data_IF_265771972054
#
_entry.id   IF_265771972054
#
_cell.length_a   1.000
_cell.length_b   1.000
_cell.length_c   1.000
_cell.angle_alpha   90.00
_cell.angle_beta   90.00
_cell.angle_gamma   90.00
#
_symmetry.space_group_name_H-M   'P 1'
#
loop_
_entity.id
_entity.type
_entity.pdbx_description
1 polymer ?
#
# COMPACT_ATOMS: atom_id res chain seq x y z
N UNK A 1 13.06 26.95 9.32
CA UNK A 1 13.38 25.56 8.76
C UNK A 1 12.33 24.65 9.56
N UNK A 2 11.90 24.39 11.41
CA UNK A 2 11.01 23.45 11.90
C UNK A 2 9.69 23.71 11.27
N UNK A 3 9.56 25.24 11.65
CA UNK A 3 8.26 25.40 10.79
C UNK A 3 7.64 25.39 9.64
N UNK A 4 8.38 25.06 8.50
CA UNK A 4 8.60 24.56 7.18
C UNK A 4 8.11 23.27 7.20
N UNK A 5 8.61 22.37 7.66
CA UNK A 5 8.99 20.58 7.85
C UNK A 5 7.28 20.79 8.38
N UNK A 6 6.82 21.15 9.70
CA UNK A 6 5.87 21.04 10.20
C UNK A 6 4.58 21.35 9.13
N UNK A 7 4.61 22.41 8.30
CA UNK A 7 3.66 22.41 7.52
C UNK A 7 3.55 21.67 6.61
N UNK A 8 4.63 21.22 6.23
CA UNK A 8 4.67 19.97 5.17
C UNK A 8 3.97 18.96 5.61
N UNK A 9 4.48 18.31 6.91
CA UNK A 9 4.06 16.71 7.32
C UNK A 9 2.12 17.24 7.29
N UNK A 10 1.63 18.96 8.14
CA UNK A 10 0.32 18.69 8.05
C UNK A 10 -0.57 18.65 7.03
N UNK A 11 0.19 19.36 5.97
CA UNK A 11 -0.50 19.07 4.76
C UNK A 11 -0.61 17.64 4.43
N UNK A 12 0.70 16.88 4.35
CA UNK A 12 0.60 15.76 3.88
C UNK A 12 -0.68 14.61 4.83
N UNK A 13 -0.79 14.97 6.04
CA UNK A 13 -1.60 14.22 7.16
C UNK A 13 -2.93 15.09 6.44
N UNK A 14 -3.56 16.22 5.97
CA UNK A 14 -4.66 16.31 5.87
C UNK A 14 -4.73 15.94 4.67
N UNK A 15 -3.82 15.80 3.49
CA UNK A 15 -4.62 14.81 2.26
C UNK A 15 -4.75 13.68 2.44
N UNK A 16 -3.62 13.00 3.41
CA UNK A 16 -4.27 11.26 3.79
C UNK A 16 -5.78 11.29 3.98
N UNK A 17 -6.22 12.29 5.11
CA UNK A 17 -7.28 12.62 5.45
C UNK A 17 -8.38 11.99 4.56
N UNK A 18 -8.24 13.39 3.69
CA UNK A 18 -9.16 13.43 2.66
C UNK A 18 -9.05 12.27 1.73
N UNK A 19 -8.15 11.41 1.65
CA UNK A 19 -8.16 10.37 0.73
C UNK A 19 -8.68 8.87 1.61
N UNK A 20 -8.60 9.00 2.98
CA UNK A 20 -9.19 8.27 3.84
C UNK A 20 -10.88 8.16 3.65
N UNK A 21 -10.90 9.08 3.58
CA UNK A 21 -12.67 9.95 3.61
C UNK A 21 -13.24 9.05 1.99
N UNK A 22 -12.23 9.85 0.73
CA UNK A 22 -12.91 9.17 -0.12
C UNK A 22 -12.99 7.63 -0.53
N UNK A 23 -11.57 7.11 0.16
CA UNK A 23 -11.61 5.38 0.07
C UNK A 23 -12.87 4.92 1.06
N UNK A 24 -13.65 5.64 1.95
CA UNK A 24 -14.87 4.89 2.81
C UNK A 24 -15.64 5.51 2.31
N UNK A 25 -16.18 7.10 1.17
CA UNK A 25 -16.80 6.78 0.54
C UNK A 25 -16.99 5.85 -0.57
N UNK A 26 -16.15 5.21 -1.09
CA UNK A 26 -16.25 4.21 -2.57
C UNK A 26 -17.01 2.83 -2.21
N UNK A 27 -16.83 2.77 -0.59
CA UNK A 27 -17.26 1.45 -0.39
C UNK A 27 -19.17 1.76 -0.59
N UNK A 28 -19.25 0.33 -1.66
CA UNK A 28 -20.75 0.74 -2.02
C UNK A 28 -21.77 0.31 -1.35
N UNK A 29 -22.04 -1.16 -0.82
CA UNK A 29 -22.58 -2.02 -0.39
C UNK A 29 -22.46 -1.35 1.58
N UNK A 30 -21.74 -1.82 1.97
CA UNK A 30 -21.43 -1.15 3.50
C UNK A 30 -20.15 -0.53 3.94
N UNK A 31 -20.42 0.99 3.88
CA UNK A 31 -19.61 1.58 4.41
C UNK A 31 -18.99 1.57 5.86
N UNK A 32 -17.70 0.89 5.88
CA UNK A 32 -16.86 0.61 6.97
C UNK A 32 -16.51 1.67 8.52
N UNK A 33 -16.44 1.41 9.72
CA UNK A 33 -16.42 2.24 10.32
C UNK A 33 -15.57 2.72 10.59
N UNK A 34 -15.36 4.21 10.45
CA UNK A 34 -14.15 5.13 10.14
C UNK A 34 -13.03 4.84 11.42
N UNK A 35 -13.25 4.38 12.55
CA UNK A 35 -12.37 3.63 13.64
C UNK A 35 -11.56 2.41 12.58
N UNK A 36 -12.02 1.55 12.08
CA UNK A 36 -11.61 0.44 11.34
C UNK A 36 -10.24 0.85 10.04
N UNK A 37 -10.71 1.54 9.67
CA UNK A 37 -9.64 2.35 8.33
C UNK A 37 -8.53 3.25 9.24
N UNK A 38 -8.76 3.69 10.31
CA UNK A 38 -7.99 4.68 11.03
C UNK A 38 -7.45 3.65 11.58
N UNK A 39 -7.23 2.36 12.12
CA UNK A 39 -7.07 1.50 12.15
C UNK A 39 -5.77 0.88 11.32
N UNK A 40 -6.66 0.31 10.03
CA UNK A 40 -5.57 0.19 9.01
C UNK A 40 -4.62 0.86 8.54
N UNK A 41 -5.33 2.33 8.47
CA UNK A 41 -4.20 3.47 8.25
C UNK A 41 -2.61 3.53 9.37
N UNK A 42 -3.43 3.33 10.53
CA UNK A 42 -2.05 3.00 11.25
C UNK A 42 -1.35 1.66 11.37
N UNK A 43 -1.93 0.74 10.35
CA UNK A 43 -1.11 -0.58 10.40
C UNK A 43 -0.51 0.16 9.15
N UNK A 44 -0.69 0.55 8.52
CA UNK A 44 0.69 0.97 7.44
C UNK A 44 1.77 1.45 8.20
N UNK A 45 1.64 2.20 9.46
CA UNK A 45 3.13 2.28 10.14
C UNK A 45 3.88 1.16 10.35
N UNK A 46 3.37 0.15 10.91
CA UNK A 46 3.64 -0.93 11.69
C UNK A 46 4.53 -1.55 9.69
N UNK A 47 3.48 -1.99 8.60
CA UNK A 47 4.13 -2.40 7.50
C UNK A 47 5.35 -1.53 6.89
N UNK A 48 5.21 0.23 7.20
CA UNK A 48 6.77 0.58 6.77
C UNK A 48 7.80 0.06 7.96
N UNK A 49 7.75 0.00 8.85
CA UNK A 49 8.63 -0.63 9.86
C UNK A 49 9.23 -2.16 9.65
N UNK A 50 8.17 -3.09 9.40
CA UNK A 50 8.52 -4.45 8.74
C UNK A 50 9.41 -4.28 7.35
N UNK A 51 8.62 -3.24 6.61
CA UNK A 51 9.61 -3.88 5.03
C UNK A 51 11.13 -2.81 5.84
N UNK A 52 11.28 -1.75 6.18
CA UNK A 52 12.30 -0.93 7.08
C UNK A 52 13.46 -2.02 7.48
N UNK A 53 13.17 -3.20 8.01
CA UNK A 53 13.42 -3.73 8.75
C UNK A 53 14.19 -4.99 7.63
N UNK A 54 13.49 -5.70 6.73
CA UNK A 54 13.70 -6.45 5.81
C UNK A 54 14.64 -6.08 4.66
N UNK A 55 14.39 -4.37 4.25
CA UNK A 55 15.69 -3.83 3.55
C UNK A 55 17.09 -3.99 4.35
N UNK A 56 16.86 -3.41 5.33
CA UNK A 56 18.22 -3.75 6.14
C UNK A 56 18.97 -4.67 6.21
N UNK A 57 18.10 -5.85 6.88
CA UNK A 57 18.47 -7.20 7.26
C UNK A 57 19.33 -7.42 5.66
N UNK A 58 18.59 -7.62 4.28
CA UNK A 58 19.22 -8.08 3.12
C UNK A 58 20.72 -7.18 3.03
N UNK A 59 20.48 -5.76 3.04
CA UNK A 59 21.67 -4.78 3.03
C UNK A 59 22.69 -5.60 3.97
N UNK A 60 22.07 -5.21 5.08
CA UNK A 60 23.48 -6.50 6.02
C UNK A 60 24.33 -7.54 5.97
N UNK A 61 23.20 -8.33 5.26
CA UNK A 61 23.74 -9.62 4.88
C UNK A 61 24.89 -9.21 3.62
N UNK A 62 25.25 -8.34 3.52
CA UNK A 62 26.19 -8.39 2.32
C UNK A 62 25.98 -9.00 0.67
N UNK A 63 24.42 -8.87 1.07
CA UNK A 63 24.17 -8.98 -0.46
C UNK A 63 24.29 -8.02 -1.52
N UNK A 64 25.56 -8.14 -2.38
CA UNK A 64 26.12 -7.37 -3.59
C UNK A 64 25.53 -6.73 -4.40
N UNK A 65 24.69 -6.41 -4.27
CA UNK A 65 23.26 -5.47 -4.43
C UNK A 65 23.58 -4.24 -4.72
N UNK A 66 23.69 -3.63 -5.94
CA UNK A 66 23.36 -2.17 -6.19
C UNK A 66 22.27 -1.41 -5.71
N UNK A 67 22.92 -0.05 -5.03
CA UNK A 67 21.81 0.59 -4.68
C UNK A 67 20.46 0.90 -5.57
N UNK A 68 20.77 1.03 -7.05
CA UNK A 68 19.78 0.35 -7.48
C UNK A 68 18.77 -0.54 -7.86
N UNK A 69 19.12 -1.95 -7.38
CA UNK A 69 18.82 -3.22 -7.17
C UNK A 69 17.84 -2.77 -6.24
N UNK A 70 18.58 -2.53 -5.02
CA UNK A 70 17.87 -2.71 -3.58
C UNK A 70 16.55 -1.38 -3.92
N UNK A 71 16.05 -0.18 -4.41
CA UNK A 71 15.75 0.26 -4.70
C UNK A 71 14.37 -0.01 -6.11
N UNK A 72 14.54 -0.57 -7.22
CA UNK A 72 13.96 -1.16 -8.12
C UNK A 72 13.12 -2.67 -7.52
N UNK A 73 13.94 -3.22 -6.77
CA UNK A 73 13.53 -4.70 -6.67
C UNK A 73 13.04 -5.15 -5.30
N UNK A 74 14.47 -4.81 -4.11
CA UNK A 74 14.19 -5.46 -2.66
C UNK A 74 12.91 -4.84 -2.15
N UNK A 75 13.21 -3.51 -1.95
CA UNK A 75 12.19 -2.44 -1.63
C UNK A 75 10.41 -2.56 -2.43
N UNK A 76 10.26 -2.59 -3.69
CA UNK A 76 9.07 -2.96 -3.44
C UNK A 76 8.66 -4.05 -3.16
N UNK A 77 8.76 -5.02 -3.49
CA UNK A 77 8.97 -6.58 -2.95
C UNK A 77 8.32 -6.71 -1.29
N UNK A 78 9.90 -5.73 -0.34
CA UNK A 78 9.55 -5.78 0.67
C UNK A 78 8.18 -4.80 1.16
N UNK A 79 7.92 -3.74 0.68
CA UNK A 79 6.90 -2.78 0.87
C UNK A 79 5.98 -3.56 0.38
N UNK A 80 5.38 -3.77 -0.57
CA UNK A 80 4.26 -4.61 -0.77
C UNK A 80 4.05 -5.49 0.01
N UNK A 81 4.68 -6.51 -0.18
CA UNK A 81 4.68 -7.52 0.91
C UNK A 81 4.32 -7.29 2.64
N UNK A 82 4.54 -6.34 3.33
CA UNK A 82 4.94 -5.59 4.62
C UNK A 82 3.51 -5.22 4.53
N UNK A 83 2.70 -4.03 3.61
CA UNK A 83 1.34 -3.53 3.41
C UNK A 83 0.59 -4.89 2.96
N UNK A 84 0.36 -6.02 1.73
CA UNK A 84 -0.26 -7.47 1.87
C UNK A 84 -0.58 -7.60 3.65
N UNK A 85 0.46 -8.18 4.21
CA UNK A 85 0.80 -9.00 5.19
C UNK A 85 -0.19 -8.62 6.14
N UNK A 86 -0.28 -6.94 6.66
CA UNK A 86 -0.59 -5.94 7.36
C UNK A 86 -2.60 -6.56 6.85
N UNK A 87 -2.55 -6.05 6.00
CA UNK A 87 -4.12 -6.11 5.66
C UNK A 87 -5.09 -7.24 5.15
N UNK A 88 -4.07 -8.64 5.66
CA UNK A 88 -4.73 -9.83 5.98
C UNK A 88 -4.55 -9.97 6.97
N UNK A 89 -3.64 -9.68 7.89
CA UNK A 89 -3.74 -9.88 9.38
C UNK A 89 -5.36 -9.96 10.02
N UNK A 90 -5.47 -11.14 10.93
CA UNK A 90 -6.32 -11.77 11.46
C UNK A 90 -7.60 -10.92 11.73
N UNK A 91 -7.16 -9.43 12.31
CA UNK A 91 -8.04 -8.47 13.01
C UNK A 91 -8.79 -7.91 11.51
N UNK A 92 -8.70 -7.74 10.76
CA UNK A 92 -8.82 -7.43 8.94
C UNK A 92 -10.04 -8.36 8.62
N UNK A 93 -9.59 -9.56 8.30
CA UNK A 93 -9.75 -11.16 8.06
C UNK A 93 -11.34 -11.33 8.76
N UNK A 94 -11.04 -11.11 9.80
CA UNK A 94 -12.23 -11.09 10.94
C UNK A 94 -13.41 -9.96 10.94
N UNK A 95 -13.13 -8.33 10.46
CA UNK A 95 -13.66 -7.75 10.18
C UNK A 95 -14.72 -7.77 9.37
N UNK A 96 -13.82 -8.40 7.82
CA UNK A 96 -14.62 -8.61 6.54
C UNK A 96 -15.52 -9.35 6.30
N UNK A 97 -16.91 -8.74 5.88
CA UNK A 97 -17.99 -9.03 5.28
C UNK A 97 -18.11 -9.26 4.05
N UNK A 98 -17.65 -8.61 3.45
CA UNK A 98 -17.84 -8.74 2.28
C UNK A 98 -16.31 -8.52 0.98
N UNK A 99 -16.42 -9.53 -0.42
CA UNK A 99 -15.31 -9.42 -0.81
C UNK A 99 -14.18 -8.05 -0.83
N UNK A 100 -15.24 -6.50 -1.29
CA UNK A 100 -14.28 -4.93 -1.32
C UNK A 100 -14.06 -4.08 -0.20
N UNK A 101 -14.09 -5.07 1.15
CA UNK A 101 -13.72 -4.78 2.64
C UNK A 101 -12.20 -4.65 2.03
N UNK A 102 -11.49 -6.25 1.93
CA UNK A 102 -10.52 -6.03 1.36
C UNK A 102 -9.78 -5.09 0.70
N UNK A 103 -10.18 -4.50 -0.01
CA UNK A 103 -10.09 -3.31 -1.23
C UNK A 103 -9.46 -2.05 -0.44
N UNK A 104 -10.84 -2.31 0.23
CA UNK A 104 -10.92 -1.06 1.52
C UNK A 104 -9.90 -0.67 2.58
N UNK A 105 -10.08 -2.00 3.23
CA UNK A 105 -8.54 -2.20 4.53
C UNK A 105 -7.30 -1.93 3.74
N UNK A 106 -6.62 -2.53 2.82
CA UNK A 106 -5.61 -2.53 1.97
C UNK A 106 -5.01 -1.22 1.43
N UNK A 107 -6.39 -0.81 0.92
CA UNK A 107 -5.89 0.64 0.39
C UNK A 107 -5.99 1.56 1.81
N UNK A 108 -6.34 1.81 2.84
CA UNK A 108 -5.84 2.41 3.92
C UNK A 108 -4.62 1.60 4.74
N UNK A 109 -3.73 0.76 4.63
CA UNK A 109 -2.82 0.01 4.62
C UNK A 109 -1.89 1.03 3.71
N UNK A 110 -2.23 0.71 2.42
CA UNK A 110 -1.58 1.62 1.84
C UNK A 110 -1.36 3.19 2.08
N UNK A 111 -2.19 3.40 1.69
CA UNK A 111 -2.59 5.18 2.54
C UNK A 111 -1.59 5.57 3.60
N UNK A 112 -1.86 4.63 4.76
CA UNK A 112 -0.87 4.80 5.87
C UNK A 112 0.73 4.65 5.68
N UNK A 113 1.08 3.65 5.33
CA UNK A 113 2.62 3.44 4.70
C UNK A 113 3.11 4.33 3.93
N UNK A 114 2.46 5.00 2.67
CA UNK A 114 2.52 5.46 1.89
C UNK A 114 2.67 7.34 2.61
N UNK A 115 2.14 7.21 3.44
CA UNK A 115 1.94 9.19 4.26
C UNK A 115 3.21 9.11 5.42
N UNK A 116 3.81 7.86 6.15
CA UNK A 116 4.74 8.00 7.18
C UNK A 116 6.37 7.96 6.14
N UNK A 117 6.06 7.19 5.17
CA UNK A 117 7.03 7.28 4.19
C UNK A 117 7.39 8.59 3.53
N UNK A 118 6.25 9.69 3.37
CA UNK A 118 6.41 10.72 2.98
C UNK A 118 6.84 11.64 3.83
N UNK A 119 6.66 11.11 5.23
CA UNK A 119 7.37 12.35 5.65
C UNK A 119 8.65 11.72 6.41
N UNK A 120 9.11 11.16 6.56
CA UNK A 120 10.19 10.57 6.28
C UNK A 120 11.51 11.01 5.17
N UNK A 121 10.42 10.88 4.12
CA UNK A 121 11.46 12.04 2.92
C UNK A 121 11.29 13.22 3.13
N UNK A 122 10.08 13.85 3.66
CA UNK A 122 10.08 15.66 3.96
C UNK A 122 11.39 15.93 5.12
N UNK A 123 11.70 14.71 6.01
CA UNK A 123 12.48 15.14 7.56
C UNK A 123 14.02 14.60 6.98
N UNK A 124 13.95 13.53 5.71
CA UNK A 124 15.77 12.95 5.32
C UNK A 124 15.92 14.55 4.58
N UNK A 125 15.36 14.80 3.77
CA UNK A 125 15.88 16.10 2.83
C UNK A 125 15.24 17.09 3.27
N UNK A 126 15.25 17.79 4.48
CA UNK A 126 15.04 18.97 4.99
C UNK A 126 16.21 20.03 4.96
N UNK A 127 17.58 19.30 5.42
CA UNK A 127 18.40 19.87 5.67
C UNK A 127 19.18 20.42 4.39
N UNK A 128 18.50 19.51 3.18
CA UNK A 128 19.95 19.00 1.77
C UNK A 128 18.94 20.38 0.92
N UNK A 129 17.62 19.98 0.62
CA UNK A 129 16.92 21.03 -0.24
C UNK A 129 16.09 22.42 0.00
N UNK A 130 16.14 23.38 -0.76
CA UNK A 130 15.88 24.56 -0.40
C UNK A 130 13.90 24.19 0.13
N UNK A 131 13.60 25.46 0.26
CA UNK A 131 12.04 24.97 1.07
C UNK A 131 10.87 24.68 -0.60
N UNK A 132 11.35 25.41 -1.66
CA UNK A 132 10.72 24.99 -2.78
C UNK A 132 10.76 23.71 -3.22
N UNK A 133 12.37 22.97 -3.28
CA UNK A 133 12.50 21.72 -3.86
C UNK A 133 11.79 20.70 -2.74
N UNK A 134 11.47 20.97 -2.12
CA UNK A 134 10.98 19.94 -0.39
C UNK A 134 9.68 20.26 -0.83
N UNK A 135 9.12 21.59 -0.98
CA UNK A 135 7.43 21.24 -1.50
C UNK A 135 6.83 21.00 -2.59
N UNK A 136 7.96 20.80 -3.84
CA UNK A 136 7.75 20.15 -4.81
C UNK A 136 8.27 18.36 -4.79
N UNK A 137 8.86 18.08 -3.88
CA UNK A 137 8.90 16.64 -3.83
C UNK A 137 7.73 16.06 -2.03
N UNK A 138 7.59 17.04 -1.97
CA UNK A 138 6.39 16.61 -0.98
C UNK A 138 4.94 16.57 -1.89
N UNK A 139 4.87 17.52 -2.62
CA UNK A 139 3.50 17.44 -3.57
C UNK A 139 3.68 16.74 -4.49
N UNK A 140 4.66 16.05 -4.96
CA UNK A 140 4.71 15.24 -6.32
C UNK A 140 4.72 13.58 -5.23
N UNK A 141 5.22 13.66 -4.25
CA UNK A 141 5.11 12.33 -3.63
C UNK A 141 3.55 11.94 -3.28
N UNK A 142 2.80 13.30 -2.26
CA UNK A 142 1.15 13.78 -2.52
C UNK A 142 0.70 12.71 -3.80
N UNK A 143 0.52 13.51 -4.65
CA UNK A 143 0.00 13.22 -5.67
C UNK A 143 0.52 12.06 -7.11
N UNK A 144 1.48 11.74 -7.18
CA UNK A 144 1.73 10.22 -7.53
C UNK A 144 2.14 8.92 -6.88
N UNK A 145 2.84 9.33 -5.79
CA UNK A 145 3.85 8.02 -4.81
C UNK A 145 2.30 7.77 -4.30
N UNK A 146 1.50 8.83 -3.60
CA UNK A 146 0.54 7.76 -2.55
C UNK A 146 -0.55 7.11 -3.63
N UNK A 147 -1.13 7.70 -4.42
CA UNK A 147 -2.34 7.03 -5.52
C UNK A 147 -1.39 5.43 -5.78
N UNK A 148 -0.49 5.92 -6.47
CA UNK A 148 0.33 4.90 -7.04
C UNK A 148 0.72 3.41 -6.08
N UNK A 149 1.27 3.71 -4.21
CA UNK A 149 1.01 2.62 -3.38
C UNK A 149 -0.16 2.12 -3.19
N UNK A 150 -1.38 3.06 -3.24
CA UNK A 150 -2.32 2.33 -3.02
C UNK A 150 -2.80 1.54 -4.14
N UNK A 151 -3.02 1.89 -5.43
CA UNK A 151 -3.29 1.04 -6.65
C UNK A 151 -2.17 0.01 -6.75
N UNK A 152 -1.33 0.01 -6.16
CA UNK A 152 -0.58 -1.41 -6.03
C UNK A 152 -0.62 -2.48 -5.37
N UNK A 153 -0.94 -1.85 -4.28
CA UNK A 153 -1.05 -3.03 -2.93
C UNK A 153 -3.34 -3.52 -3.31
N UNK A 154 -3.60 -2.53 -4.08
CA UNK A 154 -4.78 -2.79 -4.34
C UNK A 154 -4.85 -4.13 -5.51
N UNK A 155 -3.81 -4.07 -6.33
CA UNK A 155 -4.18 -4.90 -7.05
C UNK A 155 -3.46 -6.68 -6.56
N UNK A 156 -2.64 -6.64 -5.67
CA UNK A 156 -1.94 -7.35 -4.63
C UNK A 156 -3.28 -8.36 -3.99
N UNK A 157 -4.22 -7.32 -3.28
CA UNK A 157 -4.73 -8.08 -2.47
C UNK A 157 -6.49 -8.47 -3.32
N UNK A 158 -6.65 -7.66 -4.41
CA UNK A 158 -7.56 -8.44 -5.37
C UNK A 158 -7.12 -9.82 -5.77
N UNK A 159 -5.83 -10.18 -6.02
CA UNK A 159 -4.68 -11.16 -6.44
C UNK A 159 -5.07 -12.55 -5.47
N UNK A 160 -4.93 -11.86 -4.15
CA UNK A 160 -5.20 -12.60 -2.70
C UNK A 160 -6.36 -13.25 -2.42
N UNK A 161 -7.20 -11.92 -2.64
CA UNK A 161 -8.67 -12.35 -2.81
C UNK A 161 -9.39 -13.80 -3.32
N UNK A 162 -9.10 -13.40 -5.08
CA UNK A 162 -9.49 -14.29 -5.48
C UNK A 162 -8.48 -16.01 -5.69
N UNK A 163 -7.63 -15.52 -5.18
CA UNK A 163 -6.28 -17.88 -5.15
C UNK A 163 -7.18 -17.96 -3.59
N UNK A 164 -7.38 -17.16 -2.47
CA UNK A 164 -7.84 -17.93 -1.32
C UNK A 164 -9.38 -18.10 -1.56
N UNK A 165 -10.29 -17.69 -2.28
CA UNK A 165 -11.72 -17.63 -2.38
C UNK A 165 -11.57 -18.84 -3.87
N UNK A 166 -11.35 -18.24 -4.71
CA UNK A 166 -11.92 -19.41 -5.85
C UNK A 166 -11.21 -20.24 -6.24
N UNK A 167 -10.15 -20.24 -5.73
CA UNK A 167 -8.90 -21.51 -6.17
C UNK A 167 -8.38 -22.10 -5.33
N UNK A 168 -8.97 -21.94 -3.79
CA UNK A 168 -8.58 -22.46 -2.59
C UNK A 168 -6.93 -22.48 -2.65
N UNK A 169 -5.91 -21.75 -2.90
CA UNK A 169 -4.57 -20.82 -2.48
C UNK A 169 -4.62 -21.19 -0.82
N UNK A 170 -3.66 -21.67 -0.16
CA UNK A 170 -3.27 -21.39 1.12
C UNK A 170 -2.76 -19.58 1.39
N UNK A 171 -2.61 -18.91 2.96
CA UNK A 171 -2.50 -17.69 2.74
C UNK A 171 -0.89 -17.44 2.28
N UNK A 172 0.17 -18.54 2.56
CA UNK A 172 1.20 -17.95 1.70
C UNK A 172 1.44 -18.28 0.65
N UNK A 173 0.84 -18.75 -0.38
CA UNK A 173 0.75 -18.93 -1.51
C UNK A 173 0.18 -18.13 -2.26
N UNK A 174 -1.27 -17.62 -1.89
CA UNK A 174 -1.64 -16.17 -2.20
C UNK A 174 -1.15 -15.25 -1.83
N UNK A 175 -0.41 -15.12 -0.95
CA UNK A 175 0.25 -13.75 -0.23
C UNK A 175 1.59 -13.88 -1.58
N UNK A 176 2.41 -14.74 -1.81
CA UNK A 176 3.50 -14.87 -2.99
C UNK A 176 3.20 -14.09 -3.90
N UNK A 177 1.73 -14.74 -4.65
CA UNK A 177 1.44 -14.03 -5.76
C UNK A 177 0.91 -12.85 -5.67
N UNK A 178 -0.23 -12.30 -4.51
CA UNK A 178 -0.25 -10.90 -4.45
C UNK A 178 1.21 -10.45 -4.63
N UNK A 179 2.04 -10.55 -3.77
CA UNK A 179 3.18 -9.23 -3.52
C UNK A 179 3.88 -9.57 -5.25
N UNK A 180 3.79 -10.49 -6.01
CA UNK A 180 4.68 -10.81 -7.27
C UNK A 180 3.57 -10.07 -8.62
N UNK A 181 2.23 -9.71 -8.40
CA UNK A 181 1.79 -8.44 -8.68
C UNK A 181 1.28 -7.52 -8.79
N UNK A 182 1.59 -6.74 -7.26
CA UNK A 182 1.64 -5.08 -6.67
C UNK A 182 3.06 -4.85 -6.79
N UNK A 183 4.39 -5.73 -6.72
CA UNK A 183 5.75 -5.30 -6.76
C UNK A 183 6.21 -4.67 -8.24
N UNK A 184 5.61 -5.15 -9.41
CA UNK A 184 6.11 -4.18 -10.74
C UNK A 184 5.34 -3.08 -10.78
N UNK A 185 4.10 -2.21 -10.78
CA UNK A 185 3.98 -1.32 -10.48
C UNK A 185 4.48 -0.35 -9.89
N UNK A 186 4.84 -0.61 -8.11
CA UNK A 186 5.30 0.15 -7.70
C UNK A 186 6.94 0.37 -7.79
N UNK A 187 7.84 -0.65 -8.29
CA UNK A 187 8.72 -0.75 -9.07
C UNK A 187 8.97 0.27 -10.39
N UNK A 188 8.26 0.05 -11.10
CA UNK A 188 7.97 0.78 -12.22
C UNK A 188 7.80 2.80 -11.87
N UNK A 189 7.33 3.03 -10.55
CA UNK A 189 7.03 4.06 -9.74
C UNK A 189 8.89 4.80 -9.58
N UNK A 190 9.36 3.51 -9.00
CA UNK A 190 10.29 3.58 -8.20
C UNK A 190 11.82 4.54 -9.46
N UNK A 191 11.73 3.51 -10.90
CA UNK A 191 12.29 3.68 -11.87
C UNK A 191 11.99 5.49 -12.40
N UNK A 192 10.69 5.33 -12.15
CA UNK A 192 9.99 6.86 -12.65
C UNK A 192 10.67 7.85 -11.73
N UNK A 193 10.74 7.51 -10.50
CA UNK A 193 11.24 8.45 -9.53
C UNK A 193 12.53 8.83 -9.80
N UNK A 194 13.80 8.00 -9.98
CA UNK A 194 15.00 8.00 -10.34
C UNK A 194 15.18 8.92 -11.50
N UNK A 195 14.53 8.33 -12.55
CA UNK A 195 14.60 8.61 -14.41
C UNK A 195 14.03 10.83 -14.52
N UNK A 196 13.04 10.60 -13.67
CA UNK A 196 12.40 11.62 -13.91
C UNK A 196 11.21 12.27 -15.21
N UNK A 197 11.50 11.06 -15.75
CA UNK A 197 10.56 11.06 -16.83
C UNK A 197 8.95 11.18 -16.48
N UNK A 198 8.52 12.16 -17.55
CA UNK A 198 6.99 12.72 -17.63
C UNK A 198 6.29 11.31 -18.02
N UNK A 199 6.63 11.02 -19.50
CA UNK A 199 5.77 10.02 -20.21
C UNK A 199 5.49 8.91 -19.34
N UNK A 200 6.79 8.07 -18.29
CA UNK A 200 6.61 7.31 -17.88
C UNK A 200 5.44 7.60 -16.82
N UNK A 201 5.53 8.43 -16.26
CA UNK A 201 4.68 8.98 -14.93
C UNK A 201 3.32 9.09 -15.46
N UNK A 202 3.27 9.58 -16.86
CA UNK A 202 1.92 9.58 -17.47
C UNK A 202 1.20 8.28 -17.30
N UNK A 203 2.01 7.22 -17.95
CA UNK A 203 1.69 5.88 -18.16
C UNK A 203 1.15 5.74 -16.97
N UNK A 204 2.63 5.64 -16.00
CA UNK A 204 2.10 5.10 -14.17
C UNK A 204 0.74 5.28 -14.08
N UNK A 205 0.19 6.53 -14.42
CA UNK A 205 -1.14 7.09 -13.44
C UNK A 205 -1.99 6.39 -14.05
N UNK A 206 -1.85 6.23 -15.68
CA UNK A 206 -3.34 5.41 -16.05
C UNK A 206 -3.02 3.96 -15.63
N UNK A 207 -1.74 3.27 -15.54
CA UNK A 207 -1.95 1.92 -15.13
C UNK A 207 -2.68 1.55 -13.86
N UNK A 208 -2.35 3.15 -13.00
CA UNK A 208 -3.31 2.97 -11.55
C UNK A 208 -4.12 3.43 -11.64
N UNK A 209 -5.00 4.11 -12.05
CA UNK A 209 -6.29 4.23 -12.80
C UNK A 209 -6.79 2.85 -13.26
N UNK A 210 -6.52 1.65 -13.89
CA UNK A 210 -6.96 1.18 -14.52
C UNK A 210 -6.82 -0.11 -13.64
N UNK A 211 -5.55 -0.07 -12.65
CA UNK A 211 -5.71 -0.98 -11.61
C UNK A 211 -6.74 -1.14 -10.29
N UNK A 212 -7.02 -0.04 -10.31
CA UNK A 212 -7.84 0.55 -9.20
C UNK A 212 -8.88 0.19 -9.53
N UNK A 213 -9.28 0.48 -10.86
CA UNK A 213 -11.03 0.66 -11.31
C UNK A 213 -10.97 -1.40 -11.74
N UNK A 214 -10.06 -1.94 -12.39
CA UNK A 214 -10.18 -3.28 -12.61
C UNK A 214 -10.03 -3.90 -10.78
N UNK A 215 -9.51 -3.95 -9.68
CA UNK A 215 -9.73 -4.37 -8.76
C UNK A 215 -10.79 -3.99 -8.04
N UNK A 216 -11.58 -2.86 -8.12
CA UNK A 216 -13.04 -3.03 -7.94
C UNK A 216 -13.82 -3.84 -8.16
N UNK A 217 -13.84 -3.48 -10.01
CA UNK A 217 -14.96 -4.04 -10.62
C UNK A 217 -14.68 -5.65 -10.25
N UNK A 218 -13.88 -6.77 -9.99
CA UNK A 218 -13.23 -7.14 -9.57
C UNK A 218 -13.48 -7.80 -8.55
N UNK A 219 -13.57 -7.39 -7.55
CA UNK A 219 -13.42 -7.75 -6.22
C UNK A 219 -15.55 -8.01 -5.67
N UNK A 220 -16.11 -6.38 -6.78
CA UNK A 220 -17.22 -6.10 -6.40
C UNK A 220 -18.30 -7.58 -7.25
N UNK A 221 -17.66 -7.80 -8.10
CA UNK A 221 -18.36 -9.11 -9.29
C UNK A 221 -18.33 -10.41 -8.36
N UNK A 222 -17.88 -10.20 -7.26
CA UNK A 222 -17.54 -11.70 -6.21
C UNK A 222 -18.93 -11.64 -5.41
N UNK A 223 -19.78 -12.59 -5.38
CA UNK A 223 -21.04 -12.68 -4.13
C UNK A 223 -20.77 -12.61 -3.29
N UNK A 224 -21.71 -11.73 -2.18
CA UNK A 224 -21.39 -11.19 -0.60
C UNK A 224 -21.56 -12.69 0.04
N UNK A 225 -20.81 -14.38 -0.61
CA UNK A 225 -20.90 -15.66 0.65
C UNK A 225 -19.92 -15.26 1.26
N UNK A 226 -18.69 -14.19 1.73
CA UNK A 226 -18.30 -13.82 2.36
C UNK A 226 -18.32 -14.38 4.34
N UNK A 227 -18.20 -15.61 4.29
CA UNK A 227 -17.99 -16.36 5.92
C UNK A 227 -17.04 -16.98 5.38
N UNK A 228 -15.74 -15.79 5.64
CA UNK A 228 -14.47 -16.89 6.16
C UNK A 228 -14.85 -17.97 7.07
N UNK A 229 -14.35 -18.97 6.71
CA UNK A 229 -14.53 -19.98 7.58
C UNK A 229 -13.70 -19.49 8.65
N UNK A 230 -14.29 -19.31 9.65
CA UNK A 230 -14.20 -19.43 11.32
C UNK A 230 -12.81 -20.49 11.27
N UNK A 231 -11.55 -20.52 11.82
CA UNK A 231 -10.93 -21.65 11.32
C UNK A 231 -11.43 -22.87 12.29
N UNK A 232 -12.44 -24.03 11.40
CA UNK A 232 -12.81 -24.83 11.91
C UNK A 232 -12.53 -24.90 13.50
N UNK A 233 -13.05 -24.93 14.24
CA UNK A 233 -13.06 -26.12 15.55
C UNK A 233 -12.96 -27.26 15.16
N UNK A 234 -11.83 -27.31 14.48
CA UNK A 234 -11.29 -29.03 14.59
C UNK A 234 -10.39 -29.10 16.26
N UNK A 235 -11.78 -29.90 16.86
CA UNK A 235 -11.59 -30.97 18.11
C UNK A 235 -10.20 -31.46 17.14
N UNK A 236 -9.09 -31.94 17.75
CA UNK A 236 -8.11 -32.61 18.01
C UNK A 236 -7.35 -32.36 19.32
N UNK A 237 -7.61 -33.88 20.23
CA UNK A 237 -6.97 -34.20 21.16
C UNK A 237 -5.80 -33.18 21.63
#
# INVERSE_FOLDING_TARGET
MIVHVLSLIVITFVYAMLVLLVIRFSDVEKMEAFKTLLLAFVFGFAAAIVAASIESLIAFLGVAVTSIFMVIIVAPIAEEYAKLYMSTSRYFIEEMDEPEDALIYAACVALGFAFIENVLYIVTFSLELSYVQLVDLTIQRMFLCIPIHIAATSIGITVYIYLREIYDYNHIEALVLAVASAAPLHAAYNLMAITGSLTMASIIVILSIVAITFAWLMLRSMKPTYKLPLPHHKNLY
#
